data_IF_029905904810
#
_entry.id   IF_029905904810
#
_cell.length_a   1.000
_cell.length_b   1.000
_cell.length_c   1.000
_cell.angle_alpha   90.00
_cell.angle_beta   90.00
_cell.angle_gamma   90.00
#
_symmetry.space_group_name_H-M   'P 1'
#
loop_
_entity.id
_entity.type
_entity.pdbx_description
1 polymer ?
#
# COMPACT_ATOMS: atom_id res chain seq x y z
N UNK A 1 4.18 30.08 -34.01
CA UNK A 1 3.96 28.84 -33.81
C UNK A 1 3.12 28.67 -32.95
N UNK A 2 1.56 28.02 -32.81
CA UNK A 2 0.73 27.86 -31.85
C UNK A 2 0.52 26.77 -31.17
N UNK A 3 1.09 26.54 -29.88
CA UNK A 3 1.21 25.80 -28.47
C UNK A 3 -0.66 25.30 -28.43
N UNK A 4 -0.69 24.49 -28.85
CA UNK A 4 -2.43 23.43 -28.53
C UNK A 4 -2.07 22.71 -27.06
N UNK A 5 -2.78 23.36 -25.83
CA UNK A 5 -2.46 22.47 -24.33
C UNK A 5 -4.19 21.97 -24.58
N UNK A 6 -4.04 20.58 -24.14
CA UNK A 6 -4.81 19.77 -24.19
C UNK A 6 -4.59 19.66 -22.45
N UNK A 7 -6.09 19.83 -21.60
CA UNK A 7 -5.87 19.68 -20.61
C UNK A 7 -6.82 18.69 -20.05
N UNK A 8 -7.21 17.95 -18.96
CA UNK A 8 -7.94 17.24 -18.85
C UNK A 8 -9.35 17.48 -18.82
N UNK A 9 -10.41 16.63 -18.86
CA UNK A 9 -11.60 16.98 -18.70
C UNK A 9 -12.22 16.85 -17.12
N UNK A 10 -11.78 16.10 -16.28
CA UNK A 10 -11.58 15.71 -15.08
C UNK A 10 -11.64 17.60 -14.49
N UNK A 11 -12.90 17.71 -13.08
CA UNK A 11 -12.13 18.45 -12.24
C UNK A 11 -10.94 18.47 -11.40
N UNK A 12 -9.99 19.30 -11.48
CA UNK A 12 -8.59 19.28 -10.58
C UNK A 12 -9.06 19.11 -9.28
N UNK A 13 -8.23 17.91 -8.63
CA UNK A 13 -8.72 17.36 -7.36
C UNK A 13 -6.98 17.98 -6.62
N UNK A 14 -7.16 18.47 -5.12
CA UNK A 14 -6.17 18.11 -4.57
C UNK A 14 -5.82 16.86 -4.05
N UNK A 15 -3.93 17.48 -4.54
CA UNK A 15 -3.71 16.24 -4.23
C UNK A 15 -2.98 16.53 -2.44
N UNK A 16 -3.15 15.11 -1.80
CA UNK A 16 -2.60 14.77 -0.47
C UNK A 16 -1.54 15.02 -0.04
N UNK A 17 -0.98 15.93 0.96
CA UNK A 17 0.33 16.49 1.20
C UNK A 17 0.83 15.13 2.43
N UNK A 18 1.16 14.10 2.25
CA UNK A 18 1.26 12.77 2.73
C UNK A 18 2.37 12.29 1.45
N UNK A 19 3.30 11.17 3.03
CA UNK A 19 4.28 10.17 2.24
C UNK A 19 2.79 8.90 1.81
N UNK A 20 3.84 7.74 1.04
CA UNK A 20 2.51 6.92 -0.11
C UNK A 20 2.19 5.85 1.30
N UNK A 21 3.30 5.51 2.05
CA UNK A 21 2.23 4.53 2.98
C UNK A 21 1.26 5.30 4.36
N UNK A 22 1.77 6.57 4.52
CA UNK A 22 0.68 7.29 5.14
C UNK A 22 -0.81 7.49 4.32
N UNK A 23 -0.46 7.69 3.38
CA UNK A 23 -1.63 8.03 2.35
C UNK A 23 -2.54 7.05 2.04
N UNK A 24 -2.09 5.87 1.55
CA UNK A 24 -2.75 4.49 1.35
C UNK A 24 -3.20 4.10 3.08
N UNK A 25 -2.44 3.55 4.09
CA UNK A 25 -3.03 3.24 5.23
C UNK A 25 -4.29 4.15 5.60
N UNK A 26 -4.22 5.42 5.55
CA UNK A 26 -5.10 6.16 5.79
C UNK A 26 -6.27 6.15 4.91
N UNK A 27 -6.23 5.76 3.91
CA UNK A 27 -7.69 5.92 3.10
C UNK A 27 -7.92 4.46 3.33
N UNK A 28 -7.36 2.94 3.27
CA UNK A 28 -7.85 1.37 3.68
C UNK A 28 -8.54 1.96 5.46
N UNK A 29 -8.10 2.56 6.15
CA UNK A 29 -8.57 2.88 7.24
C UNK A 29 -9.82 3.45 7.64
N UNK A 30 -9.94 4.55 6.43
CA UNK A 30 -11.64 5.26 6.55
C UNK A 30 -12.36 4.27 5.56
N UNK A 31 -11.96 3.21 4.50
CA UNK A 31 -13.07 2.72 4.14
C UNK A 31 -13.45 1.80 4.89
N UNK A 32 -14.80 1.78 5.40
CA UNK A 32 -15.58 1.11 6.94
C UNK A 32 -15.17 -0.63 6.26
N UNK A 33 -15.42 -0.71 5.09
CA UNK A 33 -15.40 -2.66 4.56
C UNK A 33 -13.90 -3.61 4.86
N UNK A 34 -12.61 -2.31 5.26
CA UNK A 34 -11.67 -3.21 6.01
C UNK A 34 -11.63 -2.83 7.48
N UNK A 35 -12.10 -2.63 7.92
CA UNK A 35 -12.02 -2.15 9.56
C UNK A 35 -13.18 -2.49 10.58
N UNK A 36 -14.21 -2.77 9.61
CA UNK A 36 -15.41 -3.16 10.62
C UNK A 36 -15.35 -4.69 11.28
N UNK A 37 -15.69 -4.45 12.31
CA UNK A 37 -15.61 -5.65 13.47
C UNK A 37 -16.17 -6.62 13.57
N UNK A 38 -17.10 -6.90 12.61
CA UNK A 38 -17.84 -8.23 12.74
C UNK A 38 -17.47 -8.81 11.43
N UNK A 39 -17.02 -8.28 10.56
CA UNK A 39 -16.72 -9.21 9.06
C UNK A 39 -15.73 -8.10 8.54
N UNK A 40 -14.27 -8.13 8.75
CA UNK A 40 -13.51 -7.03 7.76
C UNK A 40 -13.47 -7.92 6.48
N UNK A 41 -13.16 -7.12 5.44
CA UNK A 41 -12.57 -7.70 4.21
C UNK A 41 -11.03 -7.74 4.14
N UNK A 42 -10.83 -8.80 3.45
CA UNK A 42 -9.21 -9.25 3.19
C UNK A 42 -9.04 -8.08 2.28
N UNK A 43 -7.71 -7.48 1.97
CA UNK A 43 -6.74 -6.23 1.60
C UNK A 43 -6.24 -6.91 0.10
N UNK A 44 -5.47 -8.07 0.64
CA UNK A 44 -5.41 -9.29 -0.97
C UNK A 44 -5.84 -10.39 -0.43
N UNK A 45 -6.00 -11.17 -1.70
CA UNK A 45 -6.67 -12.62 -1.64
C UNK A 45 -5.55 -13.26 -2.84
N UNK A 46 -5.17 -14.39 -2.61
CA UNK A 46 -4.37 -15.44 -3.57
C UNK A 46 -5.44 -15.52 -4.26
N UNK A 47 -4.86 -15.70 -5.47
CA UNK A 47 -5.72 -16.18 -6.51
C UNK A 47 -5.43 -18.05 -6.46
N UNK A 48 -4.37 -18.22 -6.51
CA UNK A 48 -4.39 -19.72 -6.44
C UNK A 48 -4.82 -20.42 -5.21
N UNK A 49 -4.79 -19.54 -3.77
CA UNK A 49 -5.87 -20.28 -2.93
C UNK A 49 -6.42 -19.25 -2.57
N UNK A 50 -7.73 -18.81 -2.46
CA UNK A 50 -9.02 -18.22 -2.22
C UNK A 50 -8.99 -18.27 -0.35
N UNK A 51 -8.37 -19.19 0.21
CA UNK A 51 -8.27 -19.59 1.90
C UNK A 51 -7.41 -18.98 2.41
N UNK A 52 -6.20 -18.35 1.47
CA UNK A 52 -4.90 -17.39 1.76
C UNK A 52 -5.21 -15.90 1.88
N UNK A 53 -6.00 -15.11 2.70
CA UNK A 53 -6.33 -13.79 2.93
C UNK A 53 -5.13 -13.11 3.99
N UNK A 54 -4.73 -11.39 3.32
CA UNK A 54 -4.43 -10.94 4.04
C UNK A 54 -5.19 -9.58 4.66
N UNK A 55 -5.14 -9.56 5.81
CA UNK A 55 -6.22 -8.32 6.31
C UNK A 55 -5.66 -7.43 6.60
N UNK A 56 -6.01 -6.01 6.77
CA UNK A 56 -5.25 -4.60 6.97
C UNK A 56 -4.57 -4.31 7.83
N UNK A 57 -4.70 -5.05 9.33
CA UNK A 57 -3.91 -5.01 10.30
C UNK A 57 -2.95 -5.82 10.53
N UNK A 58 -2.94 -6.98 9.89
CA UNK A 58 -2.19 -8.05 9.62
C UNK A 58 -0.98 -7.70 8.59
N UNK A 59 -1.47 -7.25 7.79
CA UNK A 59 -0.58 -6.29 6.82
C UNK A 59 -0.02 -4.71 7.32
N UNK A 60 -0.19 -3.93 7.73
CA UNK A 60 0.57 -3.13 8.30
C UNK A 60 1.30 -3.29 9.49
N UNK A 61 1.04 -4.58 10.68
CA UNK A 61 2.13 -5.38 11.41
C UNK A 61 3.04 -5.47 10.46
N UNK A 62 2.95 -6.24 9.04
CA UNK A 62 3.98 -7.20 8.72
C UNK A 62 5.13 -5.52 7.93
N UNK A 63 4.39 -4.81 7.61
CA UNK A 63 5.17 -3.36 6.88
C UNK A 63 5.88 -2.80 7.85
N UNK A 64 5.41 -3.21 9.01
CA UNK A 64 5.99 -2.43 10.28
C UNK A 64 7.18 -3.45 10.59
N UNK A 65 6.79 -4.17 10.45
CA UNK A 65 7.95 -5.93 10.75
C UNK A 65 9.30 -5.56 9.90
N UNK A 66 9.16 -5.61 8.78
CA UNK A 66 9.97 -5.32 7.60
C UNK A 66 10.41 -4.11 7.58
N UNK A 67 9.94 -3.03 7.85
CA UNK A 67 10.91 -1.50 7.51
C UNK A 67 11.50 -1.93 9.04
N UNK A 68 10.89 -2.49 9.84
CA UNK A 68 11.94 -2.23 11.61
C UNK A 68 13.08 -3.08 10.97
N UNK A 69 13.25 -4.01 10.38
CA UNK A 69 13.99 -5.35 9.96
C UNK A 69 14.88 -4.51 9.47
N UNK A 70 14.42 -3.58 8.13
CA UNK A 70 15.54 -3.35 7.14
C UNK A 70 16.23 -2.29 7.81
N UNK A 71 15.22 -1.32 8.63
CA UNK A 71 16.43 -0.44 9.33
C UNK A 71 17.51 -0.61 10.49
N UNK A 72 16.80 -1.83 11.16
CA UNK A 72 17.79 -1.72 12.50
C UNK A 72 18.35 -3.05 11.94
N UNK A 73 18.34 -3.90 11.48
CA UNK A 73 18.88 -4.96 10.97
C UNK A 73 19.99 -5.05 9.99
N UNK A 74 19.40 -4.90 9.14
CA UNK A 74 20.04 -4.94 7.28
C UNK A 74 20.72 -3.48 7.26
N UNK A 75 20.37 -2.50 7.76
CA UNK A 75 21.15 -0.96 7.82
C UNK A 75 20.50 -0.17 6.56
N UNK A 76 19.47 -0.64 5.93
CA UNK A 76 19.11 0.10 4.90
C UNK A 76 18.65 1.85 5.59
N UNK A 77 18.82 2.66 4.82
CA UNK A 77 18.36 3.89 4.91
C UNK A 77 17.58 4.79 3.91
N UNK A 78 17.24 6.17 3.55
CA UNK A 78 16.94 6.41 3.02
C UNK A 78 17.76 7.44 2.20
N UNK A 79 17.01 6.91 0.68
CA UNK A 79 17.79 6.97 -0.49
C UNK A 79 18.59 5.34 -0.99
N UNK A 80 18.40 4.31 -0.07
CA UNK A 80 18.95 3.13 -0.73
C UNK A 80 17.74 2.37 -1.31
N UNK A 81 18.24 1.35 -2.18
CA UNK A 81 17.42 0.73 -3.06
C UNK A 81 17.25 -0.83 -2.54
N UNK A 82 15.95 -1.61 -2.36
CA UNK A 82 15.74 -2.83 -1.93
C UNK A 82 14.60 -3.54 -3.02
N UNK A 83 15.46 -4.71 -3.55
CA UNK A 83 15.11 -5.19 -4.79
C UNK A 83 14.07 -6.07 -4.40
N UNK A 84 12.96 -6.95 -4.66
CA UNK A 84 11.87 -7.76 -4.62
C UNK A 84 11.81 -8.92 -5.54
N UNK A 85 12.21 -10.06 -5.64
CA UNK A 85 12.04 -11.17 -6.42
C UNK A 85 11.15 -12.29 -5.94
N UNK A 86 10.07 -12.07 -5.93
CA UNK A 86 9.22 -12.71 -6.03
C UNK A 86 8.55 -13.29 -6.52
N UNK A 87 7.60 -14.20 -7.11
CA UNK A 87 6.08 -14.56 -7.91
C UNK A 87 5.17 -13.66 -7.04
N UNK A 88 4.43 -13.45 -7.56
CA UNK A 88 2.76 -12.72 -7.24
C UNK A 88 1.95 -13.36 -5.98
N UNK A 89 2.28 -13.13 -5.06
CA UNK A 89 1.54 -13.42 -4.30
C UNK A 89 1.41 -12.73 -3.10
N UNK A 90 -0.04 -13.09 -1.70
CA UNK A 90 -0.44 -11.62 -0.57
C UNK A 90 0.60 -11.18 -0.10
N UNK A 91 1.98 -11.59 -0.03
CA UNK A 91 3.62 -10.99 0.82
C UNK A 91 4.12 -10.43 -0.42
N UNK A 92 3.59 -10.04 -1.52
CA UNK A 92 4.31 -9.20 -2.70
C UNK A 92 4.46 -7.81 -2.02
N UNK A 93 5.49 -7.61 -0.85
CA UNK A 93 5.67 -6.15 -0.09
C UNK A 93 6.96 -5.56 -0.57
#
# INVERSE_FOLDING_TARGET
>A
MTVHIFKSPFPRIELPVADLPTYWFGALHAADVFVRKASPRPVFVDEADASEELYLDRMETMCGQLASGLYHHSGVRPGDVVAVALPNNIYYL
#
